data_IF_652206531470
#
_entry.id   IF_652206531470
#
_cell.length_a   1.000
_cell.length_b   1.000
_cell.length_c   1.000
_cell.angle_alpha   90.00
_cell.angle_beta   90.00
_cell.angle_gamma   90.00
#
_symmetry.space_group_name_H-M   'P 1'
#
loop_
_entity.id
_entity.type
_entity.pdbx_description
1 polymer ?
#
# COMPACT_ATOMS: atom_id res chain seq x y z
N UNK A 1 -46.31 50.91 -21.05
CA UNK A 1 -46.49 50.95 -22.68
C UNK A 1 -46.06 49.91 -23.72
N UNK A 2 -46.05 48.51 -23.71
CA UNK A 2 -46.21 48.05 -25.04
C UNK A 2 -45.96 48.50 -26.53
N UNK A 3 -44.78 47.91 -26.73
CA UNK A 3 -44.74 47.56 -27.89
C UNK A 3 -43.82 45.82 -28.51
N UNK A 4 -43.35 44.67 -28.64
CA UNK A 4 -44.16 43.91 -29.80
C UNK A 4 -43.57 44.55 -31.09
N UNK A 5 -43.09 43.49 -31.75
CA UNK A 5 -43.15 42.86 -33.37
C UNK A 5 -41.61 42.35 -32.78
N UNK A 6 -41.67 40.59 -33.32
CA UNK A 6 -42.06 38.99 -33.93
C UNK A 6 -42.61 39.28 -35.19
N UNK A 7 -41.78 38.49 -35.59
CA UNK A 7 -41.71 37.70 -37.50
C UNK A 7 -41.04 36.32 -37.37
N UNK A 8 -41.47 35.23 -37.27
CA UNK A 8 -42.21 34.46 -38.30
C UNK A 8 -41.51 34.36 -39.58
N UNK A 9 -40.70 33.41 -39.90
CA UNK A 9 -41.21 31.95 -40.14
C UNK A 9 -40.01 30.82 -40.90
N UNK A 10 -40.20 29.92 -41.38
CA UNK A 10 -41.27 28.47 -41.19
C UNK A 10 -40.41 27.47 -42.06
N UNK A 11 -41.10 25.93 -41.29
CA UNK A 11 -41.02 24.95 -42.08
C UNK A 11 -39.60 24.20 -42.56
N UNK A 12 -39.27 23.01 -42.75
CA UNK A 12 -40.55 21.86 -42.59
C UNK A 12 -39.84 20.28 -42.82
N UNK A 13 -40.66 19.54 -42.39
CA UNK A 13 -40.88 17.86 -42.93
C UNK A 13 -40.46 16.85 -41.92
N UNK A 14 -40.93 16.18 -41.70
CA UNK A 14 -40.64 14.84 -41.29
C UNK A 14 -40.09 13.63 -42.39
N UNK A 15 -38.91 12.44 -41.52
CA UNK A 15 -38.75 11.30 -41.57
C UNK A 15 -38.68 10.35 -41.51
N UNK A 16 -40.31 9.53 -40.86
CA UNK A 16 -39.87 8.37 -40.18
C UNK A 16 -38.95 7.29 -41.08
N UNK A 17 -38.38 6.48 -40.21
CA UNK A 17 -37.92 4.99 -40.95
C UNK A 17 -37.61 4.39 -39.60
N UNK A 18 -38.93 3.10 -39.40
CA UNK A 18 -38.60 2.69 -38.59
C UNK A 18 -37.82 1.04 -39.43
N UNK A 19 -37.58 -0.01 -37.90
CA UNK A 19 -37.21 -1.16 -38.08
C UNK A 19 -35.70 -1.71 -37.71
N UNK A 20 -35.57 -2.44 -36.89
CA UNK A 20 -34.69 -3.71 -36.93
C UNK A 20 -34.53 -3.77 -34.96
N UNK A 21 -34.82 -4.47 -34.21
CA UNK A 21 -34.69 -4.82 -33.05
C UNK A 21 -33.54 -6.22 -33.72
N UNK A 22 -32.69 -5.87 -33.34
CA UNK A 22 -31.34 -7.01 -33.24
C UNK A 22 -30.94 -7.34 -31.37
N UNK A 23 -31.59 -8.39 -31.16
CA UNK A 23 -31.04 -8.88 -29.67
C UNK A 23 -29.63 -8.80 -29.79
N UNK A 24 -28.99 -7.60 -28.69
CA UNK A 24 -27.84 -7.94 -28.41
C UNK A 24 -27.72 -7.92 -27.21
N UNK A 25 -27.22 -9.04 -26.18
CA UNK A 25 -27.68 -9.44 -24.88
C UNK A 25 -26.94 -8.27 -24.81
N UNK A 26 -27.70 -8.17 -23.38
CA UNK A 26 -27.42 -7.56 -21.89
C UNK A 26 -26.30 -8.71 -21.36
N UNK A 27 -24.65 -7.98 -21.50
CA UNK A 27 -23.40 -8.06 -20.56
C UNK A 27 -24.10 -7.89 -19.44
N UNK A 28 -24.16 -9.08 -18.33
CA UNK A 28 -24.22 -8.70 -17.31
C UNK A 28 -22.78 -7.79 -17.11
N UNK A 29 -22.43 -6.53 -16.71
CA UNK A 29 -21.53 -5.99 -16.46
C UNK A 29 -20.69 -6.90 -14.82
N UNK A 30 -19.94 -8.27 -15.23
CA UNK A 30 -19.66 -8.30 -13.87
C UNK A 30 -18.87 -7.47 -13.66
N UNK A 31 -18.84 -7.03 -12.30
CA UNK A 31 -18.17 -6.06 -11.57
C UNK A 31 -16.87 -6.28 -10.90
N UNK A 32 -16.66 -7.84 -11.48
CA UNK A 32 -14.83 -8.29 -11.22
C UNK A 32 -14.43 -8.77 -12.43
N UNK A 33 -14.57 -7.95 -13.82
CA UNK A 33 -14.14 -8.29 -15.01
C UNK A 33 -13.01 -6.85 -14.83
N UNK A 34 -12.71 -5.52 -14.01
CA UNK A 34 -11.65 -4.75 -13.94
C UNK A 34 -10.40 -5.28 -12.76
N UNK A 35 -10.38 -5.96 -12.98
CA UNK A 35 -9.06 -6.33 -12.12
C UNK A 35 -7.99 -6.62 -13.37
N UNK A 36 -7.53 -5.56 -13.42
CA UNK A 36 -6.42 -5.30 -14.42
C UNK A 36 -5.06 -5.69 -13.24
N UNK A 37 -4.97 -6.88 -12.82
CA UNK A 37 -4.04 -7.64 -12.08
C UNK A 37 -2.74 -7.05 -12.76
N UNK A 38 -2.07 -5.99 -11.69
CA UNK A 38 -0.23 -5.59 -12.37
C UNK A 38 0.63 -6.39 -12.05
N UNK A 39 0.30 -7.49 -13.23
CA UNK A 39 1.36 -8.67 -13.46
C UNK A 39 2.67 -8.61 -13.22
N UNK A 40 3.37 -8.08 -11.98
CA UNK A 40 4.85 -7.40 -12.13
C UNK A 40 5.86 -8.89 -12.43
N UNK A 41 5.53 -8.94 -13.47
CA UNK A 41 6.87 -10.15 -14.39
C UNK A 41 6.57 -11.45 -12.77
N UNK A 42 5.71 -11.76 -12.17
CA UNK A 42 5.26 -12.68 -11.36
C UNK A 42 5.21 -13.92 -12.19
N UNK A 43 5.63 -14.99 -11.79
CA UNK A 43 5.34 -16.35 -12.21
C UNK A 43 4.44 -16.77 -11.70
N UNK A 44 2.55 -17.19 -12.49
CA UNK A 44 1.32 -16.35 -12.67
C UNK A 44 1.24 -17.64 -12.16
N UNK A 45 1.85 -19.25 -11.92
CA UNK A 45 0.99 -20.00 -10.96
C UNK A 45 0.92 -20.24 -9.05
N UNK A 46 1.75 -19.30 -9.05
CA UNK A 46 1.71 -19.08 -6.98
C UNK A 46 2.27 -17.56 -6.31
N UNK A 47 2.75 -17.01 -7.07
CA UNK A 47 2.93 -15.92 -6.64
C UNK A 47 1.93 -14.67 -6.04
N UNK A 48 1.84 -13.85 -5.59
CA UNK A 48 0.85 -13.24 -4.66
C UNK A 48 1.35 -11.34 -4.65
N UNK A 49 0.68 -10.37 -4.25
CA UNK A 49 1.06 -8.93 -4.31
C UNK A 49 -0.03 -8.65 -3.16
N UNK A 50 0.57 -7.88 -1.88
CA UNK A 50 -0.19 -7.36 -1.26
C UNK A 50 0.44 -6.18 -1.56
N UNK A 51 -0.82 -4.89 -2.25
CA UNK A 51 -0.87 -3.46 -2.33
C UNK A 51 -1.70 -2.90 -1.17
N UNK A 52 -1.45 -1.80 -0.15
CA UNK A 52 -2.05 -1.25 0.49
C UNK A 52 -3.37 -0.50 0.55
N UNK A 53 -3.27 -0.29 -1.15
CA UNK A 53 -4.54 0.34 -1.58
C UNK A 53 -5.88 0.13 -1.47
N UNK A 54 -6.62 0.73 -1.52
CA UNK A 54 -8.13 1.22 -1.41
C UNK A 54 -9.08 -0.47 -1.69
N UNK A 55 -8.32 -1.07 -2.40
CA UNK A 55 -9.28 -2.57 -2.89
C UNK A 55 -8.39 -3.75 -1.53
N UNK A 56 -7.48 -3.66 -1.24
CA UNK A 56 -6.95 -4.49 -0.18
C UNK A 56 -8.25 -4.64 1.31
N UNK A 57 -8.57 -5.62 1.73
CA UNK A 57 -9.16 -5.93 2.66
C UNK A 57 -8.41 -5.84 4.25
N UNK A 58 -8.58 -4.87 4.67
CA UNK A 58 -7.93 -4.65 6.04
C UNK A 58 -8.98 -4.50 7.19
N UNK A 59 -8.33 -5.20 7.97
CA UNK A 59 -9.17 -5.32 9.01
C UNK A 59 -8.27 -4.45 10.24
N UNK A 60 -9.29 -3.03 11.51
CA UNK A 60 -8.54 -1.88 12.16
C UNK A 60 -9.19 -2.69 13.33
N UNK A 61 -8.54 -2.42 14.18
CA UNK A 61 -8.12 -2.67 15.89
C UNK A 61 -7.96 -1.08 16.28
N UNK A 62 -8.49 -0.26 17.26
CA UNK A 62 -8.64 0.66 17.61
C UNK A 62 -8.06 1.82 16.87
N UNK A 63 -8.57 1.48 15.45
CA UNK A 63 -7.92 2.99 14.44
C UNK A 63 -6.76 2.15 13.77
N UNK A 64 -6.08 1.40 14.45
CA UNK A 64 -4.93 0.63 13.62
C UNK A 64 -5.18 -0.30 12.67
N UNK A 65 -4.50 -0.34 11.64
CA UNK A 65 -4.41 -1.81 10.80
C UNK A 65 -3.74 -2.78 11.14
N UNK A 66 -4.55 -4.14 11.88
CA UNK A 66 -3.97 -5.04 12.19
C UNK A 66 -3.96 -6.50 11.12
N UNK A 67 -4.21 -6.18 10.19
CA UNK A 67 -4.98 -7.69 9.51
C UNK A 67 -5.06 -6.79 8.04
N UNK A 68 -4.16 -7.66 6.78
CA UNK A 68 -4.64 -7.34 5.22
C UNK A 68 -4.48 -8.70 5.04
N UNK A 69 -5.81 -9.47 3.77
CA UNK A 69 -5.98 -10.15 3.33
C UNK A 69 -5.08 -10.69 1.91
N UNK A 70 -4.47 -11.77 1.73
CA UNK A 70 -4.19 -12.27 0.36
C UNK A 70 -5.13 -13.81 0.27
N UNK A 71 -6.08 -13.89 -1.10
CA UNK A 71 -6.67 -15.04 -1.56
C UNK A 71 -7.26 -15.64 0.15
N UNK A 72 -8.35 -14.56 0.75
CA UNK A 72 -8.50 -14.63 1.81
C UNK A 72 -8.32 -15.28 3.14
N UNK A 73 -6.34 -15.38 2.85
CA UNK A 73 -5.48 -16.02 4.16
C UNK A 73 -5.16 -14.38 4.90
N UNK A 74 -5.62 -14.70 6.35
CA UNK A 74 -4.85 -13.80 6.78
C UNK A 74 -3.14 -13.23 6.82
N UNK A 75 -2.82 -12.08 6.74
CA UNK A 75 -1.38 -11.55 7.60
C UNK A 75 -1.73 -10.94 8.18
N UNK A 76 -0.72 -10.84 9.42
CA UNK A 76 -0.99 -9.90 10.68
C UNK A 76 -0.31 -8.45 10.59
N UNK A 77 -0.46 -7.55 10.83
CA UNK A 77 0.46 -6.61 10.97
C UNK A 77 0.81 -5.51 12.27
N UNK A 78 1.98 -5.99 12.36
CA UNK A 78 2.29 -5.20 13.72
C UNK A 78 3.31 -3.97 13.40
N UNK A 79 2.86 -2.47 13.87
CA UNK A 79 3.90 -1.55 13.51
C UNK A 79 4.03 -0.68 14.93
N UNK A 80 5.07 -0.54 15.15
CA UNK A 80 5.48 0.37 16.71
C UNK A 80 6.76 1.28 16.55
N UNK A 81 6.65 2.59 17.33
CA UNK A 81 7.12 2.82 16.90
C UNK A 81 7.80 3.10 18.48
N UNK A 82 9.44 3.53 18.45
CA UNK A 82 10.30 3.12 18.96
C UNK A 82 9.91 4.17 20.04
N UNK A 83 10.34 3.81 21.66
CA UNK A 83 10.27 5.10 23.09
C UNK A 83 11.45 5.48 23.09
N UNK A 84 11.73 6.46 23.86
CA UNK A 84 12.88 7.52 24.22
C UNK A 84 14.20 6.57 24.86
N UNK A 85 13.88 5.27 25.07
CA UNK A 85 14.62 4.49 26.35
C UNK A 85 15.21 2.84 24.84
N UNK A 86 14.59 3.22 23.78
CA UNK A 86 15.15 2.32 22.80
C UNK A 86 13.98 1.21 22.48
N UNK A 87 13.03 1.04 23.35
CA UNK A 87 12.20 0.01 22.98
C UNK A 87 11.17 0.25 22.48
N UNK A 88 10.45 -0.70 21.71
CA UNK A 88 9.51 -0.23 21.19
C UNK A 88 7.88 -0.46 21.78
N UNK A 89 6.95 0.02 21.46
CA UNK A 89 5.70 0.94 22.21
C UNK A 89 4.78 -0.65 22.07
N UNK A 90 4.30 -1.41 23.02
CA UNK A 90 3.77 -2.93 22.98
C UNK A 90 2.20 -2.13 22.04
N UNK A 91 2.08 -1.43 21.77
CA UNK A 91 0.39 -1.26 20.78
C UNK A 91 1.00 -0.81 19.57
N UNK A 92 -0.11 -1.60 18.89
CA UNK A 92 0.09 -1.70 17.07
C UNK A 92 -0.10 -0.07 17.11
N UNK A 93 0.32 0.52 15.92
CA UNK A 93 0.78 1.93 15.48
C UNK A 93 0.48 2.16 14.01
N UNK A 94 -0.17 0.72 13.63
CA UNK A 94 -0.14 0.42 11.92
C UNK A 94 -0.91 1.60 11.40
N UNK A 95 -0.67 2.47 10.16
CA UNK A 95 -1.14 3.66 9.32
C UNK A 95 -0.75 3.37 8.08
N UNK A 96 -2.36 3.09 7.46
CA UNK A 96 -2.44 3.25 5.70
C UNK A 96 -2.62 4.93 5.49
N UNK A 97 -1.01 5.14 5.01
CA UNK A 97 -1.13 6.88 4.78
C UNK A 97 -1.56 6.70 2.81
N UNK A 98 -1.88 7.73 2.85
CA UNK A 98 -2.16 7.86 1.37
C UNK A 98 -1.50 9.56 0.76
N UNK A 99 -0.29 8.75 0.50
CA UNK A 99 1.22 9.31 -0.02
C UNK A 99 0.26 10.33 -1.58
N UNK A 100 -0.59 9.84 -2.08
CA UNK A 100 -1.23 10.65 -3.28
C UNK A 100 -1.83 12.12 -2.60
N UNK A 101 -2.86 11.68 -1.56
CA UNK A 101 -3.66 12.79 -0.84
C UNK A 101 -2.86 12.70 0.83
N UNK A 102 -2.20 13.60 1.22
CA UNK A 102 -1.58 13.80 2.24
C UNK A 102 -2.70 14.56 2.90
N UNK A 103 -2.97 14.47 4.38
CA UNK A 103 -3.53 15.17 5.17
C UNK A 103 -2.92 16.41 5.24
N UNK A 104 -3.49 17.49 6.21
CA UNK A 104 -2.67 18.77 6.70
C UNK A 104 -1.43 18.53 7.40
N UNK A 105 -1.29 17.48 8.24
CA UNK A 105 -0.45 17.43 9.17
C UNK A 105 0.81 16.48 8.50
N UNK A 106 0.58 15.82 7.57
CA UNK A 106 1.73 15.06 7.10
C UNK A 106 1.91 15.36 5.51
N UNK A 107 1.50 16.88 4.94
CA UNK A 107 1.52 17.41 3.79
C UNK A 107 2.61 16.92 2.91
N UNK A 108 3.67 16.88 3.45
CA UNK A 108 5.39 16.97 2.61
C UNK A 108 5.50 15.35 2.18
N UNK A 109 4.79 14.36 2.76
CA UNK A 109 4.73 13.02 2.80
C UNK A 109 3.91 12.67 1.49
N UNK A 110 4.53 13.10 0.34
CA UNK A 110 4.16 12.64 -1.26
C UNK A 110 4.69 12.01 -2.50
N UNK A 111 3.96 11.09 -2.85
CA UNK A 111 4.90 10.36 -4.14
C UNK A 111 3.84 11.09 -5.02
N UNK A 112 4.40 11.00 -6.84
CA UNK A 112 5.57 10.40 -6.53
C UNK A 112 6.88 11.79 -6.56
N UNK A 113 8.07 12.01 -5.70
CA UNK A 113 9.45 12.66 -5.57
C UNK A 113 10.21 11.77 -6.76
N UNK A 114 10.42 13.24 -7.54
CA UNK A 114 11.44 12.95 -8.67
C UNK A 114 12.45 11.33 -8.47
N UNK A 115 12.11 10.73 -7.37
CA UNK A 115 12.89 9.55 -7.39
C UNK A 115 12.36 8.06 -6.35
N UNK A 116 10.90 8.32 -6.89
CA UNK A 116 9.70 7.52 -6.78
C UNK A 116 9.01 6.80 -8.30
N UNK A 117 9.80 5.51 -8.18
CA UNK A 117 9.28 4.60 -9.23
C UNK A 117 7.90 4.83 -9.87
N UNK A 118 6.88 5.09 -9.00
CA UNK A 118 5.64 5.26 -9.64
C UNK A 118 4.58 6.21 -8.22
N UNK A 119 3.98 6.85 -8.95
CA UNK A 119 2.85 7.28 -7.76
C UNK A 119 2.56 5.52 -6.68
N UNK A 120 2.61 5.67 -5.34
CA UNK A 120 2.54 4.97 -4.26
C UNK A 120 0.70 5.52 -4.07
N UNK A 121 0.11 4.47 -3.99
CA UNK A 121 -1.18 5.00 -3.27
C UNK A 121 -1.43 5.22 -1.68
N UNK A 122 -2.05 4.53 -1.24
CA UNK A 122 -1.66 3.72 0.33
C UNK A 122 -0.92 3.27 0.43
N UNK A 123 0.09 3.49 1.59
CA UNK A 123 1.28 2.99 2.24
C UNK A 123 1.68 2.46 3.58
N UNK A 124 1.78 1.46 3.82
CA UNK A 124 1.87 1.04 5.36
C UNK A 124 3.42 1.82 6.03
N UNK A 125 2.68 2.67 7.26
CA UNK A 125 3.79 2.84 7.67
C UNK A 125 3.25 3.49 9.01
N UNK A 126 3.45 3.84 10.64
CA UNK A 126 3.97 4.01 11.77
C UNK A 126 3.14 5.52 12.13
N UNK A 127 1.90 5.36 13.04
CA UNK A 127 1.85 6.87 13.24
C UNK A 127 1.96 6.92 14.68
N UNK A 128 1.95 8.32 14.53
CA UNK A 128 1.74 8.60 16.38
C UNK A 128 0.48 8.17 17.39
N UNK A 129 -0.11 7.58 16.82
CA UNK A 129 -1.49 7.24 16.97
C UNK A 129 -2.58 6.51 16.41
N UNK A 130 -3.21 6.19 16.23
CA UNK A 130 -4.22 4.88 15.84
C UNK A 130 -5.35 5.79 15.43
N UNK A 131 -4.86 7.38 14.72
CA UNK A 131 -5.86 8.00 13.70
C UNK A 131 -5.51 7.90 12.36
N UNK A 132 -6.39 8.18 11.32
CA UNK A 132 -6.05 8.34 10.14
C UNK A 132 -5.45 9.88 9.83
N UNK A 133 -5.39 10.44 10.69
CA UNK A 133 -5.36 11.90 10.80
C UNK A 133 -4.36 11.97 11.94
N UNK A 134 -3.27 10.92 11.95
CA UNK A 134 -2.07 10.87 13.07
C UNK A 134 -1.07 11.51 12.17
N UNK A 135 0.19 12.27 13.17
CA UNK A 135 1.16 12.49 11.72
C UNK A 135 1.70 11.61 12.65
N UNK A 136 2.64 11.24 11.09
CA UNK A 136 3.79 9.81 11.03
C UNK A 136 4.51 10.22 11.92
N UNK A 137 4.80 9.09 12.48
CA UNK A 137 6.21 8.57 13.51
C UNK A 137 7.70 8.67 12.81
N UNK A 138 8.63 9.57 13.14
CA UNK A 138 10.00 9.90 12.34
C UNK A 138 11.21 9.56 13.07
N UNK A 139 10.86 8.66 14.44
CA UNK A 139 11.89 8.30 15.69
C UNK A 139 12.33 7.40 15.77
N UNK A 140 12.39 6.26 14.75
CA UNK A 140 12.36 5.18 15.21
C UNK A 140 11.28 4.19 15.49
N UNK A 141 10.86 3.49 13.92
CA UNK A 141 9.55 2.47 13.90
C UNK A 141 10.27 1.11 13.12
N UNK A 142 9.15 0.39 13.35
CA UNK A 142 9.41 -1.33 12.92
C UNK A 142 7.96 -1.51 12.80
N UNK A 143 8.20 -2.58 11.39
CA UNK A 143 6.68 -3.30 10.75
C UNK A 143 7.23 -4.51 10.76
N UNK A 144 6.02 -5.15 11.32
CA UNK A 144 6.04 -6.97 11.49
C UNK A 144 4.79 -7.21 10.60
N UNK A 145 5.21 -8.13 9.38
CA UNK A 145 4.14 -8.84 8.88
C UNK A 145 4.21 -10.15 8.96
N UNK A 146 3.32 -11.01 9.59
CA UNK A 146 3.33 -12.44 9.90
C UNK A 146 1.97 -13.13 8.96
N UNK A 147 2.95 -13.95 8.43
CA UNK A 147 2.55 -14.92 6.88
C UNK A 147 2.35 -16.26 7.11
N UNK A 148 2.20 -16.78 8.87
CA UNK A 148 2.37 -17.93 9.65
C UNK A 148 0.67 -18.53 9.21
N UNK A 149 -0.19 -17.83 8.71
CA UNK A 149 -1.85 -18.16 8.31
C UNK A 149 -1.01 -19.21 7.19
N UNK A 150 -0.05 -18.84 5.83
CA UNK A 150 0.02 -19.33 4.77
C UNK A 150 0.78 -20.33 5.09
N UNK A 151 1.81 -20.72 6.61
CA UNK A 151 2.87 -21.82 6.52
C UNK A 151 4.33 -20.80 6.70
N UNK A 152 5.06 -21.07 5.02
CA UNK A 152 6.35 -20.18 5.24
C UNK A 152 5.74 -19.61 3.75
N UNK A 153 6.39 -18.93 3.16
CA UNK A 153 6.41 -18.03 1.78
C UNK A 153 7.12 -17.67 1.45
N UNK A 154 7.95 -18.02 -0.06
CA UNK A 154 8.65 -17.40 -0.21
C UNK A 154 8.60 -16.11 -1.15
N UNK A 155 9.88 -15.17 -0.39
CA UNK A 155 9.55 -13.54 -0.27
C UNK A 155 10.07 -13.34 -1.55
N UNK A 156 9.69 -12.77 -2.58
CA UNK A 156 10.22 -12.01 -4.09
C UNK A 156 10.45 -10.70 -3.77
N UNK A 157 10.04 -9.52 -3.29
CA UNK A 157 10.51 -8.47 -2.69
C UNK A 157 9.41 -7.52 -2.29
N UNK A 158 9.78 -6.09 -1.89
CA UNK A 158 9.25 -5.04 -0.81
C UNK A 158 9.50 -4.20 -1.99
N UNK A 159 8.22 -2.99 -1.27
CA UNK A 159 8.75 -1.49 -2.25
C UNK A 159 9.12 -0.64 -0.70
N UNK A 160 9.86 0.07 -0.32
CA UNK A 160 10.18 0.26 1.26
C UNK A 160 10.42 2.32 0.42
N UNK A 161 9.96 3.02 1.52
CA UNK A 161 9.77 4.38 0.92
C UNK A 161 10.53 5.48 1.97
N UNK A 162 10.90 6.37 1.66
CA UNK A 162 11.71 7.44 2.74
C UNK A 162 12.44 7.29 3.91
N UNK A 163 13.70 6.54 3.19
CA UNK A 163 14.87 6.16 3.75
C UNK A 163 16.00 7.43 3.05
N UNK A 164 16.04 8.16 4.46
CA UNK A 164 16.81 9.07 4.17
C UNK A 164 18.73 8.76 4.79
N UNK A 165 18.99 9.08 4.36
CA UNK A 165 20.61 9.39 4.43
C UNK A 165 20.56 9.11 6.33
N UNK A 166 20.13 9.79 7.26
CA UNK A 166 20.15 9.58 8.79
C UNK A 166 19.57 8.19 8.91
N UNK A 167 18.54 7.71 8.12
CA UNK A 167 17.81 6.30 8.46
C UNK A 167 19.09 5.20 7.58
N UNK A 168 20.23 5.42 7.03
CA UNK A 168 21.16 4.48 6.23
C UNK A 168 21.15 3.22 7.04
N UNK A 169 20.92 2.72 8.27
CA UNK A 169 20.98 1.70 8.93
C UNK A 169 19.83 0.95 8.93
N UNK A 170 18.90 1.04 8.64
CA UNK A 170 17.80 0.77 8.20
C UNK A 170 17.73 -0.87 7.72
N UNK A 171 17.08 -1.88 8.02
CA UNK A 171 16.60 -2.92 7.39
C UNK A 171 15.79 -3.93 7.64
N UNK A 172 15.84 -5.11 6.75
CA UNK A 172 14.89 -6.16 6.85
C UNK A 172 15.21 -7.53 7.42
N UNK A 173 14.56 -8.18 8.31
CA UNK A 173 14.79 -8.77 8.95
C UNK A 173 13.37 -9.95 8.14
N UNK A 174 14.08 -11.41 8.08
CA UNK A 174 13.64 -12.05 7.50
C UNK A 174 12.75 -13.42 8.29
N UNK A 175 12.14 -14.07 9.10
CA UNK A 175 12.57 -14.83 10.03
C UNK A 175 10.95 -16.17 9.96
N UNK A 176 11.71 -17.26 10.56
CA UNK A 176 11.14 -18.41 10.38
C UNK A 176 9.74 -18.82 11.08
N UNK A 177 9.26 -19.66 10.96
CA UNK A 177 7.68 -20.00 12.09
C UNK A 177 8.17 -20.14 13.36
N UNK A 178 9.55 -20.14 14.07
CA UNK A 178 10.25 -20.04 14.85
C UNK A 178 10.80 -18.73 15.78
N UNK A 179 10.48 -17.56 14.59
CA UNK A 179 10.64 -16.51 15.05
C UNK A 179 12.28 -16.13 15.11
N UNK A 180 12.90 -17.31 14.27
CA UNK A 180 14.73 -16.82 14.16
C UNK A 180 14.46 -16.76 12.98
N UNK A 181 15.41 -15.47 12.78
CA UNK A 181 16.49 -14.77 11.57
C UNK A 181 17.14 -15.50 10.81
N UNK A 182 16.53 -15.92 9.75
CA UNK A 182 16.85 -16.38 8.64
C UNK A 182 17.81 -15.67 7.70
N UNK A 183 17.39 -14.29 7.56
CA UNK A 183 18.28 -13.42 6.45
C UNK A 183 18.01 -11.93 7.27
N UNK A 184 19.19 -10.79 6.99
CA UNK A 184 18.91 -9.62 6.92
C UNK A 184 19.57 -9.19 6.43
N UNK A 185 19.16 -7.65 5.42
CA UNK A 185 19.59 -7.13 4.57
C UNK A 185 19.21 -5.63 4.93
N UNK A 186 20.27 -4.43 4.44
CA UNK A 186 20.41 -3.23 4.73
C UNK A 186 19.37 -3.07 3.74
N UNK A 187 18.50 -1.78 3.84
CA UNK A 187 17.53 -0.30 3.23
C UNK A 187 18.94 -0.03 2.24
N UNK A 188 18.45 0.20 1.25
CA UNK A 188 18.59 1.57 0.21
C UNK A 188 17.93 2.60 0.83
N UNK A 189 18.89 3.40 0.68
CA UNK A 189 18.84 5.22 0.81
C UNK A 189 18.25 5.22 -0.23
N UNK A 190 16.87 6.13 -0.07
CA UNK A 190 15.75 6.25 -1.36
C UNK A 190 15.65 7.77 -1.15
N UNK A 191 16.63 8.37 -0.44
CA UNK A 191 16.03 10.01 0.33
C UNK A 191 14.53 10.04 0.38
N UNK A 192 14.37 11.75 1.07
CA UNK A 192 13.04 12.29 1.15
C UNK A 192 12.11 11.72 0.09
N UNK A 193 10.83 11.08 1.02
CA UNK A 193 9.70 10.82 0.22
C UNK A 193 10.22 10.08 -1.47
N UNK A 194 11.05 9.36 -1.40
CA UNK A 194 12.20 8.82 -2.32
C UNK A 194 11.19 7.27 -2.26
N UNK A 195 11.44 6.18 -3.09
CA UNK A 195 10.73 4.84 -3.54
C UNK A 195 11.46 4.13 -4.10
N UNK A 196 11.97 2.40 -3.63
CA UNK A 196 12.09 1.55 -4.44
C UNK A 196 12.03 0.19 -4.27
N UNK A 197 12.56 -0.49 -4.97
CA UNK A 197 12.10 -2.06 -5.01
C UNK A 197 13.13 -2.77 -4.55
N UNK A 198 13.24 -3.52 -3.58
CA UNK A 198 14.09 -4.30 -2.84
C UNK A 198 13.75 -5.60 -3.18
N UNK A 199 14.37 -5.94 -4.11
CA UNK A 199 14.52 -7.52 -4.61
C UNK A 199 14.72 -8.17 -3.49
N UNK A 200 14.53 -9.86 -3.40
CA UNK A 200 14.00 -10.75 -2.07
C UNK A 200 14.29 -11.66 -3.38
N UNK A 201 14.75 -12.85 -2.38
CA UNK A 201 14.63 -14.52 -3.21
C UNK A 201 14.62 -14.56 -2.03
N UNK A 202 13.99 -15.33 -0.90
CA UNK A 202 13.97 -16.10 0.07
C UNK A 202 13.33 -17.00 0.68
N UNK A 203 13.17 -18.48 0.72
CA UNK A 203 12.50 -18.97 0.90
C UNK A 203 11.89 -19.18 2.37
N UNK A 204 11.15 -20.03 2.94
CA UNK A 204 10.85 -20.32 4.53
C UNK A 204 10.82 -19.42 5.24
N UNK A 205 10.03 -17.99 4.83
CA UNK A 205 10.33 -16.44 5.31
C UNK A 205 8.45 -17.11 5.90
N UNK A 206 8.45 -16.87 7.63
CA UNK A 206 6.80 -16.58 7.73
C UNK A 206 6.62 -15.76 8.58
N UNK A 207 7.44 -15.06 8.95
CA UNK A 207 7.71 -13.00 9.06
C UNK A 207 8.22 -12.00 8.79
N UNK A 208 8.25 -10.96 7.66
CA UNK A 208 8.77 -10.11 7.53
C UNK A 208 8.89 -9.09 8.97
N UNK A 209 10.39 -8.54 9.01
CA UNK A 209 10.20 -6.96 9.95
C UNK A 209 10.74 -6.40 9.35
N UNK A 210 10.75 -4.74 9.11
CA UNK A 210 11.17 -4.09 8.23
C UNK A 210 11.53 -2.64 9.30
N UNK A 211 12.88 -2.70 9.97
CA UNK A 211 12.92 -1.17 10.98
C UNK A 211 13.78 -0.56 10.26
N UNK A 212 13.31 0.53 10.81
CA UNK A 212 13.94 2.00 10.36
C UNK A 212 14.41 2.60 11.22
N UNK A 213 15.90 3.32 10.60
CA UNK A 213 16.79 3.59 11.61
C UNK A 213 17.52 2.93 12.49
N UNK A 214 18.58 2.96 13.07
CA UNK A 214 19.89 1.84 14.16
C UNK A 214 18.58 2.43 14.93
N UNK A 215 19.03 1.43 16.19
CA UNK A 215 18.80 1.36 17.38
C UNK A 215 19.30 2.79 18.43
N UNK A 216 20.31 3.77 17.93
CA UNK A 216 20.85 4.68 18.76
C UNK A 216 20.03 6.00 18.23
N UNK A 217 19.72 6.05 16.89
CA UNK A 217 19.15 6.83 16.18
C UNK A 217 17.87 7.35 16.69
N UNK A 218 17.25 8.74 16.12
CA UNK A 218 16.07 8.86 16.86
C UNK A 218 15.83 9.37 15.41
N UNK A 219 15.42 8.61 14.68
CA UNK A 219 15.29 8.82 13.13
C UNK A 219 14.53 7.21 12.95
N UNK A 220 13.94 7.52 11.61
CA UNK A 220 12.98 6.08 11.07
C UNK A 220 11.51 6.48 10.67
N UNK A 221 11.35 6.70 10.44
CA UNK A 221 9.97 7.00 9.59
C UNK A 221 8.86 6.58 8.56
N UNK A 222 10.10 5.38 8.11
CA UNK A 222 10.10 4.73 6.43
C UNK A 222 8.38 4.49 6.61
N UNK A 223 7.92 4.13 4.84
CA UNK A 223 6.82 3.23 4.64
C UNK A 223 7.21 1.97 4.01
N UNK A 224 5.99 0.86 3.56
CA UNK A 224 6.27 -0.10 2.93
C UNK A 224 4.84 -0.21 2.21
N UNK A 225 5.18 -1.08 0.78
CA UNK A 225 4.26 -1.22 0.24
C UNK A 225 4.59 -2.13 -1.04
N UNK A 226 3.50 -2.82 -2.07
CA UNK A 226 3.49 -3.76 -2.58
C UNK A 226 4.66 -5.17 -1.87
N UNK A 227 4.31 -5.60 -1.31
CA UNK A 227 4.89 -7.28 -0.69
C UNK A 227 4.60 -8.24 -2.01
N UNK A 228 5.29 -8.79 -2.58
CA UNK A 228 5.52 -10.02 -3.46
C UNK A 228 5.67 -11.33 -2.97
N UNK A 229 5.48 -12.20 -3.16
CA UNK A 229 5.75 -13.45 -2.55
C UNK A 229 5.10 -14.92 -3.12
N UNK A 230 5.35 -15.60 -2.88
CA UNK A 230 4.92 -16.76 -3.83
C UNK A 230 4.59 -17.79 -2.28
N UNK A 231 3.64 -18.75 -2.53
CA UNK A 231 3.07 -19.83 -1.62
C UNK A 231 4.12 -20.66 -1.87
N UNK A 232 4.28 -21.97 -0.54
CA UNK A 232 5.32 -23.01 -0.72
C UNK A 232 4.02 -24.18 -1.07
#
# INVERSE_FOLDING_TARGET
>A
MKKFTLSAMACALLSMVSMGCSSDQSEEANPFAATLTKNFGTDPSSCEIIEFDELTPTETSAGAVTTVFSQDTPVRILAQYRLGNGRYAASNAALLFNTSRPDAKNKNFRTPSPAAIRPMGDVLTVGRSNSKFAKLYDKGSRIELDFSAMGSINLKGIHVLDITEEEANSKVELLDKNGKVIKTMALPVTGAYGATRLRIDTPGVAKLRVIFGDETSRRGGGAIDVIEFCRE
#
